data_IF_687749319095
#
_entry.id   IF_687749319095
#
_cell.length_a   1.000
_cell.length_b   1.000
_cell.length_c   1.000
_cell.angle_alpha   90.00
_cell.angle_beta   90.00
_cell.angle_gamma   90.00
#
_symmetry.space_group_name_H-M   'P 1'
#
loop_
_entity.id
_entity.type
_entity.pdbx_description
1 polymer ?
#
# COMPACT_ATOMS: atom_id res chain seq x y z
N UNK A 1 -9.07 24.39 4.53
CA UNK A 1 -8.20 23.37 4.01
C UNK A 1 -8.49 21.95 4.97
N UNK A 2 -9.17 21.07 4.09
CA UNK A 2 -10.03 20.10 4.67
C UNK A 2 -8.71 19.05 4.72
N UNK A 3 -8.50 18.50 5.71
CA UNK A 3 -7.17 17.56 5.49
C UNK A 3 -8.12 16.39 5.14
N UNK A 4 -7.23 15.58 3.51
CA UNK A 4 -7.78 14.75 3.10
C UNK A 4 -6.90 13.37 4.29
N UNK A 5 -7.31 12.39 5.03
CA UNK A 5 -7.04 11.13 5.61
C UNK A 5 -6.90 10.52 4.16
N UNK A 6 -6.00 10.60 4.26
CA UNK A 6 -4.97 9.59 3.26
C UNK A 6 -4.28 8.17 4.19
N UNK A 7 -4.55 6.90 4.23
CA UNK A 7 -4.14 5.70 4.58
C UNK A 7 -2.58 5.80 4.82
N UNK A 8 -2.17 5.67 5.63
CA UNK A 8 -0.31 5.96 5.32
C UNK A 8 -0.11 4.72 4.53
N UNK A 9 0.73 4.61 3.85
CA UNK A 9 1.41 3.53 2.78
C UNK A 9 2.07 3.01 3.98
N UNK A 10 1.85 1.09 4.11
CA UNK A 10 2.99 0.44 4.92
C UNK A 10 2.94 0.95 6.32
N UNK A 11 1.69 1.25 7.15
CA UNK A 11 1.62 1.75 8.24
C UNK A 11 2.82 1.18 9.46
N UNK A 12 4.01 1.72 10.27
CA UNK A 12 4.35 1.38 11.16
C UNK A 12 4.11 2.29 12.44
N UNK A 13 3.76 1.28 13.49
CA UNK A 13 3.12 0.65 14.82
C UNK A 13 4.27 1.02 15.70
N UNK A 14 4.67 1.65 16.38
CA UNK A 14 5.97 2.00 17.40
C UNK A 14 5.34 0.71 18.73
N UNK A 15 5.44 -0.28 18.92
CA UNK A 15 5.01 -0.51 20.31
C UNK A 15 5.46 0.22 21.24
N UNK A 16 4.37 0.67 21.61
CA UNK A 16 3.94 1.83 22.81
C UNK A 16 4.59 0.50 24.13
N UNK A 17 4.91 1.01 25.05
CA UNK A 17 4.74 0.10 26.17
C UNK A 17 3.41 0.58 26.71
N UNK A 18 2.74 -0.92 26.70
CA UNK A 18 1.36 -0.82 27.65
C UNK A 18 1.91 -0.79 29.13
N UNK A 19 1.47 0.44 29.78
CA UNK A 19 1.38 0.63 31.02
C UNK A 19 0.05 -0.58 31.35
N UNK A 20 0.74 -1.37 32.10
CA UNK A 20 -0.74 -1.94 33.07
C UNK A 20 -0.92 -1.12 34.15
N UNK A 21 -2.14 -0.89 33.68
CA UNK A 21 -2.91 0.01 34.68
C UNK A 21 -3.33 -0.99 35.47
N UNK A 22 -3.11 -1.34 36.79
CA UNK A 22 -4.28 -2.47 36.92
C UNK A 22 -5.46 -2.33 37.51
N UNK A 23 -6.37 -2.68 37.05
CA UNK A 23 -7.96 -2.49 37.38
C UNK A 23 -8.09 -3.34 38.85
N UNK A 24 -8.19 -2.59 40.19
CA UNK A 24 -8.67 -2.79 41.06
C UNK A 24 -10.36 -2.64 41.29
N UNK A 25 -10.70 -3.96 41.31
CA UNK A 25 -12.27 -4.19 41.64
C UNK A 25 -12.19 -4.14 43.40
N UNK A 26 -12.96 -3.36 43.88
CA UNK A 26 -13.70 -3.27 44.88
C UNK A 26 -15.30 -3.24 44.80
N UNK A 27 -16.13 -4.45 45.31
CA UNK A 27 -17.20 -4.23 45.68
C UNK A 27 -18.19 -3.68 46.95
N UNK A 28 -18.73 -3.04 46.93
CA UNK A 28 -19.93 -3.12 48.05
C UNK A 28 -21.51 -2.56 47.92
N UNK A 29 -21.85 -3.51 47.94
CA UNK A 29 -23.70 -3.65 48.89
C UNK A 29 -24.50 -2.09 48.96
N UNK A 30 -25.53 -2.37 48.20
CA UNK A 30 -27.01 -2.54 48.78
C UNK A 30 -27.39 -0.90 49.74
N UNK A 31 -28.95 -0.78 48.80
CA UNK A 31 -29.89 0.58 49.24
C UNK A 31 -31.17 0.66 48.13
N UNK A 32 -32.72 -0.06 48.61
CA UNK A 32 -33.56 0.35 47.78
C UNK A 32 -34.23 2.08 47.53
N UNK A 33 -34.79 2.23 45.94
CA UNK A 33 -35.53 3.13 45.80
C UNK A 33 -37.10 4.13 46.48
N UNK A 34 -37.31 5.07 46.20
CA UNK A 34 -38.32 5.39 44.89
C UNK A 34 -38.10 6.77 44.07
N UNK A 35 -37.98 6.01 42.87
CA UNK A 35 -39.50 7.22 41.37
C UNK A 35 -39.28 8.37 41.92
N UNK A 36 -39.55 9.25 40.77
CA UNK A 36 -39.76 10.08 40.04
C UNK A 36 -39.46 9.89 38.35
N UNK A 37 -40.32 10.43 37.31
CA UNK A 37 -40.02 10.57 35.70
C UNK A 37 -40.21 11.80 35.46
N UNK A 38 -39.81 11.73 34.87
CA UNK A 38 -39.55 13.56 33.90
C UNK A 38 -38.71 13.03 32.12
N UNK A 39 -39.59 13.30 31.55
CA UNK A 39 -39.48 13.26 30.43
C UNK A 39 -38.67 14.64 30.03
N UNK A 40 -37.34 14.49 29.25
CA UNK A 40 -36.51 15.14 28.44
C UNK A 40 -36.32 14.59 26.72
N UNK A 41 -36.72 15.36 26.08
CA UNK A 41 -36.87 15.47 24.64
C UNK A 41 -35.78 15.25 23.84
N UNK A 42 -34.86 13.98 23.25
CA UNK A 42 -34.00 14.31 22.65
C UNK A 42 -34.55 14.76 21.01
N UNK A 43 -33.62 15.67 21.20
CA UNK A 43 -33.48 16.28 19.51
C UNK A 43 -32.20 15.54 18.35
N UNK A 44 -32.89 14.89 17.48
CA UNK A 44 -32.00 14.14 16.85
C UNK A 44 -31.16 14.95 16.46
N UNK A 45 -29.93 15.03 16.60
CA UNK A 45 -28.76 15.88 15.62
C UNK A 45 -28.48 15.06 14.69
N UNK A 46 -28.66 15.79 13.51
CA UNK A 46 -28.16 15.06 12.11
C UNK A 46 -26.98 15.26 11.88
N UNK A 47 -26.23 14.52 12.17
CA UNK A 47 -24.63 14.50 11.78
C UNK A 47 -24.35 14.45 10.25
N UNK A 48 -24.90 15.47 9.64
CA UNK A 48 -24.40 15.37 7.85
C UNK A 48 -22.79 15.44 8.05
N UNK A 49 -22.62 14.56 7.36
CA UNK A 49 -20.94 13.93 7.11
C UNK A 49 -20.88 14.67 5.77
N UNK A 50 -20.61 15.71 5.61
CA UNK A 50 -20.38 16.23 4.02
C UNK A 50 -19.65 15.44 3.41
N UNK A 51 -19.81 14.63 1.95
CA UNK A 51 -19.47 14.09 1.50
C UNK A 51 -17.98 14.26 0.90
N UNK A 52 -16.97 13.57 1.55
CA UNK A 52 -15.69 13.97 1.07
C UNK A 52 -15.25 13.87 -0.51
N UNK A 53 -14.79 15.30 -1.02
CA UNK A 53 -14.34 15.40 -2.04
C UNK A 53 -13.30 14.47 -2.81
N UNK A 54 -13.72 13.02 -3.32
CA UNK A 54 -12.38 12.41 -3.86
C UNK A 54 -11.99 13.11 -4.99
N UNK A 55 -10.72 13.11 -5.16
CA UNK A 55 -10.29 13.62 -6.50
C UNK A 55 -10.10 12.48 -7.68
N UNK A 56 -10.42 12.78 -8.53
CA UNK A 56 -10.56 11.91 -9.55
C UNK A 56 -9.05 12.46 -10.70
N UNK A 57 -8.42 11.57 -11.12
CA UNK A 57 -7.57 11.87 -12.44
C UNK A 57 -7.73 10.57 -13.20
N UNK A 58 -7.84 11.60 -14.47
CA UNK A 58 -7.69 10.83 -16.02
C UNK A 58 -6.48 10.80 -16.69
N UNK A 59 -5.81 9.19 -17.03
CA UNK A 59 -4.73 8.96 -17.76
C UNK A 59 -4.94 8.53 -18.35
N UNK A 60 -4.36 9.07 -20.08
CA UNK A 60 -5.06 8.35 -21.50
C UNK A 60 -4.20 7.64 -21.85
N UNK A 61 -3.93 6.62 -22.12
CA UNK A 61 -3.50 5.00 -22.16
C UNK A 61 -3.45 4.41 -23.72
N UNK A 62 -2.21 3.86 -24.01
CA UNK A 62 -2.39 2.71 -24.97
C UNK A 62 -2.53 1.42 -24.60
N UNK A 63 -4.07 1.21 -25.17
CA UNK A 63 -4.34 -0.01 -24.36
C UNK A 63 -3.08 -1.35 -24.89
N UNK A 64 -2.94 -1.03 -26.43
CA UNK A 64 -1.65 -1.97 -27.21
C UNK A 64 -0.78 -2.07 -26.06
N UNK A 65 0.09 -1.16 -25.48
CA UNK A 65 1.18 -1.00 -24.89
C UNK A 65 0.99 -2.18 -23.26
N UNK A 66 -0.05 -1.80 -22.94
CA UNK A 66 -0.65 -2.55 -21.91
C UNK A 66 -0.87 -3.53 -21.77
N UNK A 67 -1.51 -4.17 -23.32
CA UNK A 67 -2.28 -5.78 -23.25
C UNK A 67 -1.01 -6.16 -23.14
N UNK A 68 0.32 -5.46 -23.97
CA UNK A 68 1.67 -6.31 -24.05
C UNK A 68 2.35 -6.59 -23.20
N UNK A 69 2.43 -5.49 -22.07
CA UNK A 69 3.22 -5.38 -20.86
C UNK A 69 2.49 -6.22 -19.60
N UNK A 70 1.13 -6.29 -19.69
CA UNK A 70 0.53 -7.11 -18.49
C UNK A 70 -0.71 -8.41 -18.78
N UNK A 71 -0.96 -9.25 -18.67
CA UNK A 71 -1.78 -10.50 -18.63
C UNK A 71 -3.13 -9.53 -17.71
N UNK A 72 -2.63 -9.03 -16.25
CA UNK A 72 -4.42 -8.31 -16.00
C UNK A 72 -4.91 -7.51 -17.23
N UNK A 73 -3.54 -5.85 -17.55
CA UNK A 73 -4.31 -5.25 -18.09
C UNK A 73 -4.75 -6.18 -19.73
N UNK A 74 -4.26 -6.93 -19.87
CA UNK A 74 -4.81 -7.68 -21.06
C UNK A 74 -6.26 -8.64 -20.75
N UNK A 75 -6.71 -9.24 -20.28
CA UNK A 75 -7.91 -9.86 -19.24
C UNK A 75 -8.69 -8.56 -18.94
N UNK A 76 -8.29 -7.68 -18.25
CA UNK A 76 -9.64 -6.56 -18.27
C UNK A 76 -9.97 -5.95 -19.38
N UNK A 77 -8.97 -5.52 -19.93
CA UNK A 77 -9.30 -4.74 -21.67
C UNK A 77 -9.96 -5.56 -22.40
N UNK A 78 -9.47 -7.16 -22.42
CA UNK A 78 -10.32 -8.04 -23.50
C UNK A 78 -11.88 -7.91 -22.83
N UNK A 79 -11.59 -8.02 -22.24
CA UNK A 79 -13.36 -8.27 -21.19
C UNK A 79 -14.36 -7.11 -21.50
N UNK A 80 -13.74 -6.06 -21.15
CA UNK A 80 -14.24 -4.59 -21.42
C UNK A 80 -14.60 -4.34 -23.03
N UNK A 81 -13.84 -4.70 -23.89
CA UNK A 81 -14.46 -4.62 -25.44
C UNK A 81 -15.09 -5.78 -25.25
N UNK A 82 -15.54 -7.05 -25.19
CA UNK A 82 -16.79 -7.74 -25.03
C UNK A 82 -17.79 -7.43 -24.54
N UNK A 83 -17.70 -6.66 -23.71
CA UNK A 83 -19.10 -6.17 -22.91
C UNK A 83 -19.43 -5.14 -23.72
N UNK A 84 -19.09 -4.87 -24.76
CA UNK A 84 -19.60 -3.27 -25.49
C UNK A 84 -20.41 -3.64 -26.51
N UNK A 85 -21.77 -3.15 -26.30
CA UNK A 85 -22.93 -3.37 -27.22
C UNK A 85 -22.83 -2.62 -28.56
N UNK A 86 -22.01 -1.90 -28.61
CA UNK A 86 -22.29 -0.19 -29.43
C UNK A 86 -20.31 -0.43 -30.35
N UNK A 87 -19.96 -0.83 -31.10
CA UNK A 87 -18.54 -1.17 -32.12
C UNK A 87 -18.64 0.62 -32.17
N UNK A 88 -19.61 1.46 -32.17
CA UNK A 88 -19.44 2.28 -33.10
C UNK A 88 -19.16 3.81 -32.08
N UNK A 89 -19.38 3.31 -30.60
CA UNK A 89 -18.74 4.52 -29.36
C UNK A 89 -17.15 4.12 -29.69
N UNK A 90 -16.63 5.44 -29.87
CA UNK A 90 -15.28 6.07 -29.52
C UNK A 90 -13.91 4.69 -29.05
N UNK A 91 -12.74 4.66 -30.01
CA UNK A 91 -12.07 3.51 -29.68
C UNK A 91 -10.98 3.34 -28.60
N UNK A 92 -11.72 3.99 -27.39
CA UNK A 92 -11.08 4.07 -26.43
C UNK A 92 -12.23 3.58 -25.19
N UNK A 93 -11.55 3.00 -24.39
CA UNK A 93 -12.33 2.00 -23.16
C UNK A 93 -11.63 2.89 -21.76
N UNK A 94 -12.82 2.99 -21.14
CA UNK A 94 -12.75 3.68 -19.25
C UNK A 94 -12.11 2.57 -18.69
N UNK A 95 -11.62 2.74 -18.14
CA UNK A 95 -10.96 1.39 -16.37
C UNK A 95 -10.98 2.67 -15.11
N UNK A 96 -11.83 2.37 -14.33
CA UNK A 96 -11.96 2.95 -13.11
C UNK A 96 -11.26 2.67 -12.42
N UNK A 97 -10.26 2.81 -11.44
CA UNK A 97 -9.31 2.35 -10.23
C UNK A 97 -9.50 2.90 -9.52
N UNK A 98 -9.03 2.60 -7.96
CA UNK A 98 -8.67 3.24 -6.50
C UNK A 98 -8.16 2.91 -5.79
N UNK A 99 -7.05 3.69 -4.64
CA UNK A 99 -6.50 3.02 -3.72
C UNK A 99 -4.98 2.67 -4.33
N UNK A 100 -4.48 3.06 -5.35
CA UNK A 100 -2.69 3.44 -5.94
C UNK A 100 -2.67 4.54 -5.46
N UNK A 101 -1.71 5.08 -5.27
CA UNK A 101 -0.53 5.76 -5.54
C UNK A 101 -0.42 6.80 -7.38
N UNK A 102 -0.74 7.60 -6.91
CA UNK A 102 -1.17 8.31 -8.71
C UNK A 102 0.24 8.54 -8.87
N UNK A 103 1.59 9.25 -8.32
CA UNK A 103 3.02 9.26 -8.43
C UNK A 103 3.36 7.66 -9.27
N UNK A 104 3.07 6.88 -8.19
CA UNK A 104 3.22 5.14 -8.58
C UNK A 104 3.05 4.74 -10.16
N UNK A 105 1.47 5.21 -10.07
CA UNK A 105 0.51 4.95 -11.19
C UNK A 105 1.34 5.77 -12.87
N UNK A 106 1.56 6.84 -12.64
CA UNK A 106 2.48 7.41 -13.58
C UNK A 106 3.73 6.85 -14.03
N UNK A 107 4.17 6.37 -13.44
CA UNK A 107 5.44 6.44 -13.26
C UNK A 107 5.46 4.71 -13.76
N UNK A 108 4.55 3.88 -13.84
CA UNK A 108 4.53 2.70 -14.09
C UNK A 108 4.00 2.72 -15.71
N UNK A 109 2.97 3.35 -15.81
CA UNK A 109 2.29 3.91 -16.93
C UNK A 109 3.40 4.45 -18.51
N UNK A 110 4.03 5.02 -17.78
CA UNK A 110 5.49 5.83 -18.73
C UNK A 110 6.24 4.96 -18.72
N UNK A 111 6.96 3.41 -17.80
CA UNK A 111 7.49 2.76 -18.21
C UNK A 111 6.85 1.88 -19.21
N UNK A 112 5.62 1.82 -19.04
CA UNK A 112 4.88 0.28 -19.84
C UNK A 112 4.79 1.25 -21.47
N UNK A 113 4.86 2.31 -21.49
CA UNK A 113 5.30 3.00 -22.97
C UNK A 113 6.30 3.52 -23.75
N UNK A 114 7.27 2.74 -22.82
CA UNK A 114 8.59 3.23 -23.41
C UNK A 114 9.50 4.53 -23.02
N UNK A 115 8.37 5.39 -22.55
CA UNK A 115 8.82 7.11 -22.66
C UNK A 115 10.09 7.11 -21.36
N UNK A 116 11.24 6.27 -21.41
CA UNK A 116 12.30 6.27 -20.55
C UNK A 116 12.68 7.97 -20.27
N UNK A 117 13.07 8.49 -21.06
CA UNK A 117 13.15 10.13 -20.80
C UNK A 117 12.04 10.98 -19.95
N UNK A 118 10.88 10.33 -19.49
CA UNK A 118 9.98 10.98 -19.49
C UNK A 118 10.48 10.64 -17.79
N UNK A 119 11.15 9.63 -17.44
CA UNK A 119 11.16 8.58 -15.91
C UNK A 119 12.30 9.73 -14.92
N UNK A 120 11.75 9.53 -13.74
CA UNK A 120 12.74 10.42 -12.84
C UNK A 120 13.92 9.78 -12.51
N UNK A 121 15.29 10.33 -12.20
CA UNK A 121 16.04 10.49 -12.64
C UNK A 121 16.44 9.36 -11.12
N UNK A 122 16.04 10.04 -9.80
CA UNK A 122 15.90 9.33 -8.77
C UNK A 122 14.56 9.12 -8.03
N UNK A 123 14.36 8.06 -7.41
CA UNK A 123 13.09 8.00 -6.56
C UNK A 123 13.32 7.71 -4.83
N UNK A 124 12.12 8.02 -3.90
CA UNK A 124 11.99 7.46 -2.89
C UNK A 124 12.28 6.08 -2.06
N UNK A 125 12.52 5.55 -1.35
CA UNK A 125 12.38 4.13 -1.27
C UNK A 125 10.96 3.34 -1.04
N UNK A 126 10.13 5.06 -0.86
CA UNK A 126 8.69 4.25 -0.44
C UNK A 126 8.11 4.37 -1.69
N UNK A 127 8.36 5.16 -2.80
CA UNK A 127 7.72 5.39 -4.43
C UNK A 127 8.03 4.49 -4.62
N UNK A 128 9.49 3.71 -4.89
CA UNK A 128 9.57 2.62 -5.06
C UNK A 128 8.92 1.52 -4.85
N UNK A 129 8.40 1.26 -3.50
CA UNK A 129 7.79 -0.09 -3.05
C UNK A 129 6.36 0.04 -3.43
N UNK A 130 6.05 1.08 -3.28
CA UNK A 130 4.94 1.79 -4.31
C UNK A 130 4.36 0.87 -5.42
N UNK A 131 5.31 1.49 -6.02
CA UNK A 131 5.93 1.06 -7.76
C UNK A 131 5.98 -0.41 -7.57
N UNK A 132 6.14 -1.48 -6.47
CA UNK A 132 7.21 -2.68 -6.97
C UNK A 132 5.14 -3.21 -6.31
N UNK A 133 4.59 -2.67 -5.71
CA UNK A 133 2.96 -3.11 -5.38
C UNK A 133 2.20 -2.96 -6.84
N UNK A 134 2.40 -2.17 -7.44
CA UNK A 134 1.78 -2.10 -8.87
C UNK A 134 2.07 -3.36 -9.74
N UNK A 135 3.64 -3.28 -10.04
CA UNK A 135 4.45 -4.15 -10.49
C UNK A 135 3.87 -5.99 -10.69
N UNK A 136 4.02 -5.84 -9.06
CA UNK A 136 3.15 -7.21 -8.38
C UNK A 136 1.89 -7.26 -9.11
N UNK A 137 1.17 -6.48 -8.52
CA UNK A 137 -0.44 -6.51 -9.15
C UNK A 137 -0.60 -6.69 -10.39
N UNK A 138 -0.27 -5.60 -11.27
CA UNK A 138 -0.27 -5.99 -12.57
C UNK A 138 0.70 -6.68 -13.59
N UNK A 139 1.31 -7.75 -12.71
CA UNK A 139 2.20 -8.53 -13.34
C UNK A 139 2.94 -8.23 -13.97
N UNK A 140 4.15 -7.00 -13.96
CA UNK A 140 4.74 -6.58 -15.06
C UNK A 140 5.97 -6.26 -14.54
N UNK A 141 6.33 -7.00 -13.45
CA UNK A 141 7.72 -6.36 -12.69
C UNK A 141 8.94 -6.87 -13.84
N UNK A 142 9.11 -7.51 -14.99
CA UNK A 142 10.28 -7.53 -15.79
C UNK A 142 10.40 -6.05 -16.65
N UNK A 143 10.01 -4.89 -17.17
CA UNK A 143 9.78 -4.22 -17.29
C UNK A 143 10.25 -2.98 -16.76
N UNK A 144 9.75 -3.16 -15.19
CA UNK A 144 10.05 -2.21 -13.67
C UNK A 144 11.36 -2.52 -13.46
N UNK A 145 12.06 -3.62 -13.44
CA UNK A 145 13.50 -4.35 -13.32
C UNK A 145 14.56 -3.00 -13.67
N UNK A 146 14.31 -3.11 -14.62
CA UNK A 146 15.49 -2.48 -15.11
C UNK A 146 15.86 -1.30 -14.86
N UNK A 147 14.86 -0.41 -14.74
CA UNK A 147 14.75 1.16 -13.97
C UNK A 147 14.97 1.09 -12.26
N UNK A 148 14.28 -0.18 -11.77
CA UNK A 148 15.03 -0.20 -10.26
C UNK A 148 15.83 -0.37 -10.04
N UNK A 149 16.71 -1.37 -10.69
CA UNK A 149 18.14 -1.50 -10.56
C UNK A 149 19.23 -0.22 -10.32
N UNK A 150 18.92 0.64 -11.37
CA UNK A 150 19.26 2.04 -10.94
C UNK A 150 18.74 3.09 -9.44
N UNK A 151 17.70 3.35 -9.53
CA UNK A 151 17.13 3.67 -8.16
C UNK A 151 17.70 2.83 -7.26
N UNK A 152 17.71 1.70 -6.73
CA UNK A 152 17.91 0.76 -5.75
C UNK A 152 19.11 1.30 -6.01
N UNK A 153 20.65 1.43 -6.67
CA UNK A 153 22.26 1.90 -6.31
C UNK A 153 21.91 3.15 -5.72
N UNK A 154 21.11 4.04 -5.82
CA UNK A 154 21.20 4.89 -5.48
C UNK A 154 20.77 5.36 -3.98
N UNK A 155 19.73 4.10 -3.70
CA UNK A 155 19.03 4.14 -2.65
C UNK A 155 19.56 3.43 -1.67
N UNK A 156 21.17 2.87 -1.79
CA UNK A 156 21.44 2.43 -1.11
C UNK A 156 22.24 3.26 -0.11
N UNK A 157 22.93 4.20 -0.24
CA UNK A 157 23.40 5.03 0.73
C UNK A 157 22.74 5.41 2.07
N UNK A 158 21.12 4.95 2.07
CA UNK A 158 20.71 5.49 3.04
C UNK A 158 19.78 3.98 3.24
N UNK A 159 20.91 2.56 2.88
CA UNK A 159 20.20 1.52 3.67
C UNK A 159 20.11 1.42 5.04
N UNK A 160 19.28 0.77 5.23
CA UNK A 160 18.65 1.16 7.06
C UNK A 160 20.08 -0.21 7.74
N UNK A 161 20.81 0.59 9.12
CA UNK A 161 20.90 -0.33 9.76
C UNK A 161 20.45 -1.01 11.43
N UNK A 162 19.17 -0.63 11.49
CA UNK A 162 18.42 -1.07 12.34
C UNK A 162 16.95 -1.29 11.68
N UNK A 163 16.34 -2.43 12.63
CA UNK A 163 14.83 -2.83 12.28
C UNK A 163 13.75 -1.83 11.99
N UNK A 164 13.45 -1.45 11.70
CA UNK A 164 12.75 -0.12 11.67
C UNK A 164 11.25 -0.36 9.96
N UNK A 165 10.76 0.26 9.93
CA UNK A 165 9.63 0.14 8.05
C UNK A 165 10.30 0.33 7.48
N UNK A 166 11.52 1.03 6.81
CA UNK A 166 12.55 0.96 6.10
C UNK A 166 13.31 0.43 5.49
N UNK A 167 13.58 -1.19 6.83
CA UNK A 167 13.92 -2.29 6.69
C UNK A 167 12.44 -3.47 6.11
N UNK A 168 11.74 -3.39 6.11
CA UNK A 168 10.63 -3.99 5.98
C UNK A 168 10.48 -3.40 4.33
N UNK A 169 10.74 -2.43 3.71
CA UNK A 169 10.13 -1.84 2.60
C UNK A 169 11.18 -2.49 1.66
N UNK A 170 12.56 -2.67 2.31
CA UNK A 170 13.66 -3.30 1.47
C UNK A 170 13.72 -4.75 1.40
N UNK A 171 13.02 -5.37 2.06
CA UNK A 171 12.68 -6.73 1.74
C UNK A 171 11.72 -7.05 0.79
N UNK A 172 10.79 -5.84 0.90
CA UNK A 172 9.68 -6.14 -0.37
C UNK A 172 10.28 -5.90 -1.67
N UNK A 173 10.87 -4.26 -2.03
CA UNK A 173 11.72 -4.03 -3.09
C UNK A 173 12.60 -5.18 -3.85
N UNK A 174 13.51 -5.21 -2.92
CA UNK A 174 14.54 -6.13 -3.11
C UNK A 174 14.04 -7.68 -3.85
N UNK A 175 12.86 -8.29 -2.72
CA UNK A 175 12.37 -9.51 -3.30
C UNK A 175 11.82 -9.04 -4.40
N UNK A 176 10.51 -8.53 -4.97
CA UNK A 176 10.08 -8.34 -6.22
C UNK A 176 10.91 -7.95 -7.02
N UNK A 177 12.24 -7.31 -6.87
CA UNK A 177 13.05 -6.95 -8.21
C UNK A 177 14.35 -7.98 -8.23
N UNK A 178 14.28 -8.78 -7.28
CA UNK A 178 15.40 -9.89 -7.26
C UNK A 178 16.78 -9.46 -6.68
N UNK A 179 16.79 -8.80 -5.78
CA UNK A 179 17.92 -7.77 -5.36
C UNK A 179 18.67 -8.91 -4.53
N UNK A 180 19.44 -9.89 -4.56
CA UNK A 180 19.39 -11.11 -3.56
C UNK A 180 20.27 -10.50 -2.26
N UNK A 181 21.18 -9.74 -2.68
CA UNK A 181 22.22 -9.09 -1.64
C UNK A 181 21.49 -8.07 -0.37
N UNK A 182 20.56 -7.43 -0.73
CA UNK A 182 19.67 -6.15 -0.39
C UNK A 182 18.65 -6.81 0.35
N UNK A 183 17.91 -7.84 -0.07
CA UNK A 183 17.70 -9.21 0.40
C UNK A 183 17.55 -9.65 1.52
N UNK A 184 19.14 -9.99 1.45
CA UNK A 184 19.89 -10.95 2.41
C UNK A 184 19.88 -10.03 3.71
N UNK A 185 20.46 -8.91 3.31
CA UNK A 185 20.76 -7.57 4.58
C UNK A 185 19.37 -7.25 5.07
N UNK A 186 18.69 -6.95 4.47
CA UNK A 186 17.20 -6.77 5.31
C UNK A 186 16.45 -7.52 5.70
N UNK A 187 16.15 -8.88 5.70
CA UNK A 187 15.56 -9.87 6.54
C UNK A 187 16.79 -10.28 7.43
N UNK A 188 18.37 -10.36 7.28
CA UNK A 188 19.03 -10.91 8.60
C UNK A 188 18.56 -9.45 9.85
N UNK A 189 18.28 -7.59 9.19
CA UNK A 189 18.07 -6.67 10.10
C UNK A 189 17.09 -7.14 10.61
N UNK A 190 15.86 -7.40 9.90
CA UNK A 190 14.35 -7.84 10.32
C UNK A 190 14.38 -9.11 11.29
N UNK A 191 15.04 -9.73 10.97
CA UNK A 191 15.37 -11.34 11.95
C UNK A 191 15.73 -11.37 13.46
N UNK A 192 17.34 -9.92 13.07
CA UNK A 192 18.18 -10.00 14.55
C UNK A 192 17.95 -9.46 15.54
N UNK A 193 17.00 -8.25 15.16
CA UNK A 193 16.98 -7.08 15.96
C UNK A 193 15.16 -6.59 16.08
N UNK A 194 14.33 -7.28 15.69
CA UNK A 194 12.92 -7.47 15.62
C UNK A 194 12.71 -8.22 17.33
N UNK A 195 11.90 -7.21 18.08
CA UNK A 195 11.87 -7.99 19.49
C UNK A 195 10.82 -8.36 19.75
N UNK A 196 9.82 -8.75 18.52
CA UNK A 196 8.33 -9.72 18.57
C UNK A 196 8.41 -10.05 17.13
N UNK A 197 6.69 -10.31 16.57
CA UNK A 197 6.18 -10.48 15.59
C UNK A 197 6.34 -9.26 14.14
N UNK A 198 7.53 -10.11 13.54
CA UNK A 198 7.56 -9.09 12.17
C UNK A 198 6.44 -8.83 11.29
N UNK A 199 5.70 -7.86 10.97
CA UNK A 199 4.75 -7.82 10.28
C UNK A 199 5.32 -7.60 9.00
N UNK A 200 4.21 -7.95 7.81
CA UNK A 200 4.43 -7.52 6.12
C UNK A 200 3.67 -5.78 5.98
N UNK A 201 3.67 -5.33 6.83
CA UNK A 201 3.28 -3.41 6.63
C UNK A 201 1.82 -3.43 5.80
N UNK A 202 0.78 -4.76 5.69
CA UNK A 202 0.42 -4.70 4.07
C UNK A 202 0.71 -5.27 3.02
N UNK A 203 2.38 -5.33 2.76
CA UNK A 203 2.77 -5.31 1.60
C UNK A 203 2.75 -7.00 1.14
N UNK A 204 2.46 -6.98 -0.05
CA UNK A 204 2.54 -8.12 -1.06
C UNK A 204 3.61 -9.47 -0.77
N UNK A 205 4.32 -9.08 0.52
CA UNK A 205 5.27 -10.49 0.94
C UNK A 205 4.94 -11.23 1.05
N UNK A 206 5.60 -12.65 0.19
CA UNK A 206 4.80 -13.69 0.35
C UNK A 206 4.65 -14.26 1.45
N UNK A 207 4.16 -15.12 1.98
CA UNK A 207 3.77 -15.83 3.41
C UNK A 207 4.93 -16.20 3.98
N UNK A 208 5.49 -17.39 2.88
CA UNK A 208 6.66 -18.08 3.12
C UNK A 208 8.10 -17.32 3.56
N UNK A 209 7.86 -16.24 2.60
CA UNK A 209 9.32 -15.12 3.56
C UNK A 209 8.70 -14.58 5.02
N UNK A 210 7.58 -14.32 5.13
CA UNK A 210 7.45 -13.94 6.33
C UNK A 210 7.59 -15.18 7.75
N UNK A 211 7.06 -16.60 7.34
CA UNK A 211 7.31 -17.52 7.68
C UNK A 211 8.96 -17.18 7.93
N UNK A 212 9.89 -17.50 7.23
CA UNK A 212 11.07 -17.75 7.42
C UNK A 212 11.85 -16.35 8.30
N UNK A 213 11.09 -15.51 8.19
CA UNK A 213 11.29 -14.10 9.26
C UNK A 213 11.26 -14.38 11.09
N UNK A 214 9.92 -15.86 11.02
CA UNK A 214 9.86 -16.12 12.27
C UNK A 214 10.33 -17.13 13.31
N UNK A 215 11.44 -17.78 12.24
CA UNK A 215 11.99 -18.92 12.75
C UNK A 215 13.40 -19.42 13.85
N UNK A 216 13.64 -18.05 14.18
CA UNK A 216 15.01 -18.27 14.64
C UNK A 216 15.36 -18.12 15.82
N UNK A 217 14.10 -18.14 16.98
CA UNK A 217 14.25 -18.60 18.46
C UNK A 217 13.92 -20.47 18.90
#
# INVERSE_FOLDING_TARGET
MSSIVTHPFAPWRDYEETSTDEASTEETSVGEAPIAKTSAEEIPVKEIKEPMETQYFRLQVSARHLILASPVFKAALSENWKKRADPLKNGAVEITTSGWDLEALVILMTILHARSQDLPQEIGLELLAKLAVLADYYQCQPFVQYFAEKWIEALKVNFPSKYSRDSILWVWVSWTFNQSTEFTKSTSIAILQSNGIITNLGLPIPGKIIGMLRLQV
#
